data_IF_197265997593
#
_entry.id   IF_197265997593
#
_cell.length_a   1.000
_cell.length_b   1.000
_cell.length_c   1.000
_cell.angle_alpha   90.00
_cell.angle_beta   90.00
_cell.angle_gamma   90.00
#
_symmetry.space_group_name_H-M   'P 1'
#
loop_
_entity.id
_entity.type
_entity.pdbx_description
1 polymer ?
#
# COMPACT_ATOMS: atom_id res chain seq x y z
N UNK A 1 -45.54 8.26 -1.19
CA UNK A 1 -45.01 8.90 -1.90
C UNK A 1 -43.46 9.17 -1.72
N UNK A 2 -43.51 9.70 -0.19
CA UNK A 2 -42.15 10.44 -0.09
C UNK A 2 -40.80 9.69 0.14
N UNK A 3 -40.58 8.41 0.50
CA UNK A 3 -39.60 7.48 0.90
C UNK A 3 -38.68 7.31 -0.57
N UNK A 4 -39.35 6.95 -1.46
CA UNK A 4 -38.62 6.63 -2.74
C UNK A 4 -38.11 8.03 -3.52
N UNK A 5 -38.32 8.99 -3.46
CA UNK A 5 -38.04 10.15 -3.93
C UNK A 5 -36.31 10.33 -2.73
N UNK A 6 -36.75 10.10 -1.65
CA UNK A 6 -35.10 10.68 -0.87
C UNK A 6 -34.63 9.34 -1.17
N UNK A 7 -34.53 8.62 -1.35
CA UNK A 7 -33.29 7.68 -1.61
C UNK A 7 -32.68 7.47 -3.63
N UNK A 8 -33.66 8.43 -4.04
CA UNK A 8 -33.17 8.71 -5.40
C UNK A 8 -32.10 9.77 -5.06
N UNK A 9 -32.27 10.31 -4.47
CA UNK A 9 -31.74 12.01 -4.29
C UNK A 9 -29.95 11.87 -3.47
N UNK A 10 -30.31 10.72 -2.53
CA UNK A 10 -29.13 9.96 -1.73
C UNK A 10 -27.91 9.58 -2.71
N UNK A 11 -28.72 8.69 -3.45
CA UNK A 11 -27.95 7.96 -4.44
C UNK A 11 -26.84 8.88 -5.83
N UNK A 12 -27.93 9.97 -5.56
CA UNK A 12 -27.31 10.70 -6.66
C UNK A 12 -26.30 11.66 -6.12
N UNK A 13 -26.86 12.24 -5.66
CA UNK A 13 -25.13 12.65 -4.58
C UNK A 13 -24.18 11.97 -3.86
N UNK A 14 -24.68 10.67 -3.96
CA UNK A 14 -23.53 10.02 -3.57
C UNK A 14 -22.37 9.73 -4.79
N UNK A 15 -23.65 9.53 -6.15
CA UNK A 15 -22.77 9.56 -7.40
C UNK A 15 -21.69 10.65 -7.63
N UNK A 16 -22.62 11.61 -7.54
CA UNK A 16 -21.85 13.09 -7.58
C UNK A 16 -20.61 13.31 -6.90
N UNK A 17 -20.68 12.98 -5.88
CA UNK A 17 -19.30 13.06 -4.53
C UNK A 17 -18.37 12.16 -5.21
N UNK A 18 -18.88 10.84 -5.70
CA UNK A 18 -17.95 10.28 -6.26
C UNK A 18 -17.16 10.52 -7.57
N UNK A 19 -17.27 11.02 -8.39
CA UNK A 19 -17.46 12.20 -9.61
C UNK A 19 -16.48 13.53 -8.61
N UNK A 20 -16.77 13.64 -8.27
CA UNK A 20 -15.79 15.12 -7.41
C UNK A 20 -14.95 14.60 -6.29
N UNK A 21 -14.73 13.34 -5.92
CA UNK A 21 -13.82 12.72 -5.07
C UNK A 21 -12.32 12.35 -6.45
N UNK A 22 -13.09 12.09 -7.31
CA UNK A 22 -11.75 11.63 -8.68
C UNK A 22 -11.17 12.61 -8.80
N UNK A 23 -11.58 13.93 -8.81
CA UNK A 23 -11.20 15.27 -9.44
C UNK A 23 -10.12 15.87 -8.43
N UNK A 24 -10.68 15.45 -6.87
CA UNK A 24 -10.05 15.93 -5.96
C UNK A 24 -8.29 15.22 -5.95
N UNK A 25 -8.09 14.41 -6.21
CA UNK A 25 -6.77 13.59 -6.41
C UNK A 25 -6.28 13.73 -7.54
N UNK A 26 -6.32 14.79 -7.84
CA UNK A 26 -5.12 15.07 -9.05
C UNK A 26 -4.10 16.11 -8.68
N UNK A 27 -2.78 15.65 -9.30
CA UNK A 27 -1.68 16.31 -8.66
C UNK A 27 -0.97 16.82 -9.97
N UNK A 28 -1.20 18.07 -10.60
CA UNK A 28 -1.07 18.33 -11.95
C UNK A 28 0.61 18.80 -11.66
N UNK A 29 1.84 18.95 -10.86
CA UNK A 29 2.96 18.78 -10.70
C UNK A 29 3.15 17.36 -10.71
N UNK A 30 3.10 16.51 -10.64
CA UNK A 30 3.60 15.08 -10.18
C UNK A 30 2.94 13.85 -10.99
N UNK A 31 3.61 13.02 -11.19
CA UNK A 31 3.42 11.74 -11.81
C UNK A 31 3.60 10.76 -11.14
N UNK A 32 2.65 9.69 -11.32
CA UNK A 32 2.64 8.42 -10.48
C UNK A 32 3.36 7.33 -11.52
N UNK A 33 4.16 7.10 -11.06
CA UNK A 33 5.52 6.03 -11.55
C UNK A 33 5.13 4.68 -10.72
N UNK A 34 5.29 3.22 -11.20
CA UNK A 34 5.70 2.52 -10.48
C UNK A 34 6.83 1.19 -10.58
N UNK A 35 7.55 1.56 -10.11
CA UNK A 35 8.78 0.68 -9.74
C UNK A 35 8.47 -0.75 -9.92
N UNK A 36 8.86 -2.41 -10.79
CA UNK A 36 8.29 -3.26 -10.81
C UNK A 36 9.08 -4.26 -9.87
N UNK A 37 8.63 -5.28 -9.31
CA UNK A 37 9.11 -6.38 -8.55
C UNK A 37 9.79 -7.60 -9.65
N UNK A 38 9.70 -8.29 -8.45
CA UNK A 38 9.92 -9.65 -9.20
C UNK A 38 9.19 -10.10 -10.60
N UNK A 39 7.56 -10.37 -9.66
CA UNK A 39 6.36 -10.16 -10.73
C UNK A 39 5.54 -9.21 -10.84
N UNK A 40 4.84 -9.18 -11.88
CA UNK A 40 4.12 -7.93 -12.78
C UNK A 40 2.77 -7.58 -11.62
N UNK A 41 2.43 -8.72 -10.54
CA UNK A 41 1.80 -7.95 -9.59
C UNK A 41 1.97 -7.46 -8.46
N UNK A 42 3.67 -7.24 -8.36
CA UNK A 42 4.32 -6.62 -7.37
C UNK A 42 4.69 -5.36 -8.22
N UNK A 43 4.18 -4.22 -7.97
CA UNK A 43 4.40 -2.97 -8.11
C UNK A 43 4.01 -1.60 -6.98
N UNK A 44 5.15 -0.92 -6.67
CA UNK A 44 5.50 -0.20 -5.63
C UNK A 44 5.36 1.27 -6.60
N UNK A 45 3.78 1.63 -5.89
CA UNK A 45 3.87 3.32 -6.58
C UNK A 45 4.64 4.13 -5.76
N UNK A 46 5.35 5.02 -6.85
CA UNK A 46 5.94 6.34 -6.60
C UNK A 46 5.30 7.79 -7.27
N UNK A 47 5.61 8.32 -6.95
CA UNK A 47 5.33 10.17 -7.74
C UNK A 47 6.40 10.76 -7.44
N UNK A 48 6.50 11.39 -8.73
CA UNK A 48 7.69 12.08 -9.44
C UNK A 48 6.90 13.06 -9.45
N UNK A 49 7.82 14.24 -8.30
CA UNK A 49 7.41 15.47 -8.37
C UNK A 49 8.26 16.47 -9.22
N UNK A 50 8.05 16.98 -10.19
CA UNK A 50 8.63 17.82 -11.07
C UNK A 50 9.15 19.26 -10.25
N UNK A 51 10.04 19.69 -10.52
CA UNK A 51 10.68 20.95 -9.70
C UNK A 51 10.98 21.78 -10.99
N UNK A 52 10.99 23.25 -10.50
CA UNK A 52 11.26 24.13 -11.88
C UNK A 52 12.26 24.28 -11.49
N UNK A 53 13.07 25.11 -13.08
CA UNK A 53 14.19 25.19 -13.35
C UNK A 53 15.28 25.86 -12.46
N UNK A 54 16.32 25.76 -11.99
CA UNK A 54 17.20 26.66 -10.96
C UNK A 54 18.01 27.50 -12.09
N UNK A 55 17.41 28.90 -11.83
CA UNK A 55 17.98 30.35 -12.47
C UNK A 55 18.94 30.73 -11.70
N UNK A 56 20.65 30.79 -12.67
CA UNK A 56 21.65 31.33 -12.08
C UNK A 56 22.21 32.54 -13.00
N UNK A 57 23.15 32.90 -12.57
CA UNK A 57 24.33 34.04 -13.40
C UNK A 57 24.86 33.32 -14.57
N UNK A 58 24.94 32.11 -14.71
CA UNK A 58 25.51 31.08 -15.60
C UNK A 58 24.78 30.41 -16.63
N UNK A 59 23.18 30.65 -16.58
CA UNK A 59 22.15 30.16 -17.07
C UNK A 59 21.14 29.34 -16.74
N UNK A 60 20.17 28.66 -16.77
CA UNK A 60 19.20 27.70 -16.45
C UNK A 60 19.27 26.09 -16.27
N UNK A 61 19.58 26.21 -14.96
CA UNK A 61 19.56 24.39 -14.92
C UNK A 61 18.96 23.60 -14.35
N UNK A 62 18.54 22.74 -15.10
CA UNK A 62 16.88 22.18 -14.72
C UNK A 62 17.13 20.63 -13.81
N UNK A 63 16.46 21.21 -12.40
CA UNK A 63 16.02 20.31 -11.63
C UNK A 63 15.44 18.83 -11.85
N UNK A 64 16.27 17.77 -11.43
CA UNK A 64 15.58 15.88 -12.08
C UNK A 64 14.29 16.50 -11.07
N UNK A 65 13.21 15.50 -11.56
CA UNK A 65 12.26 15.25 -9.90
C UNK A 65 12.38 14.17 -9.05
N UNK A 66 11.73 15.06 -8.32
CA UNK A 66 11.79 13.91 -6.47
C UNK A 66 11.10 13.00 -6.53
N UNK A 67 11.70 11.65 -6.45
CA UNK A 67 10.78 10.56 -6.12
C UNK A 67 10.07 10.72 -4.60
N UNK A 68 9.01 10.31 -4.30
CA UNK A 68 8.57 10.43 -2.68
C UNK A 68 7.58 8.67 -3.04
N UNK A 69 7.43 7.96 -1.93
CA UNK A 69 6.28 7.00 -1.99
C UNK A 69 4.95 7.04 -2.12
N UNK A 70 4.40 7.45 -2.96
CA UNK A 70 2.96 7.74 -2.94
C UNK A 70 1.99 7.14 -2.21
N UNK A 71 2.10 7.50 -1.35
CA UNK A 71 0.74 6.84 0.39
C UNK A 71 -0.77 7.31 -0.45
N UNK A 72 -1.12 7.75 -1.67
CA UNK A 72 -2.44 7.74 -2.38
C UNK A 72 -3.05 7.01 -2.33
N UNK A 73 -3.02 5.42 -2.60
CA UNK A 73 -3.35 4.18 -3.17
C UNK A 73 -4.23 4.26 -3.82
N UNK A 74 -5.52 3.89 -4.19
CA UNK A 74 -6.27 3.81 -5.16
C UNK A 74 -6.61 5.30 -5.73
N UNK A 75 -7.01 6.16 -4.58
CA UNK A 75 -7.37 7.55 -4.82
C UNK A 75 -5.98 8.30 -6.01
N UNK A 76 -5.01 8.62 -5.95
CA UNK A 76 -4.29 8.78 -6.97
C UNK A 76 -3.72 7.98 -8.18
N UNK A 77 -4.65 6.95 -8.57
CA UNK A 77 -4.31 5.97 -9.71
C UNK A 77 -5.60 6.54 -10.32
N UNK A 78 -4.67 6.90 -11.80
CA UNK A 78 -6.06 7.55 -12.59
C UNK A 78 -6.43 5.89 -13.28
N UNK A 79 -5.90 4.91 -12.94
CA UNK A 79 -6.32 3.52 -13.78
C UNK A 79 -7.26 2.92 -12.64
N UNK A 80 -7.35 2.88 -11.36
CA UNK A 80 -7.90 2.48 -10.54
C UNK A 80 -9.45 3.24 -10.42
N UNK A 81 -10.34 2.12 -10.66
CA UNK A 81 -11.68 2.27 -10.65
C UNK A 81 -12.22 2.36 -9.29
N UNK A 82 -12.70 3.54 -8.54
CA UNK A 82 -13.30 3.67 -7.24
C UNK A 82 -15.02 3.60 -6.88
N UNK A 83 -15.36 2.84 -6.31
CA UNK A 83 -16.79 2.34 -6.39
C UNK A 83 -17.24 2.36 -5.12
N UNK A 84 -18.15 3.50 -4.43
CA UNK A 84 -18.27 3.48 -3.10
C UNK A 84 -18.57 2.79 -2.41
N UNK A 85 -19.86 1.92 -3.15
CA UNK A 85 -20.80 0.42 -3.24
C UNK A 85 -20.12 -1.01 -3.07
N UNK A 86 -18.23 -0.80 -4.09
CA UNK A 86 -17.53 -1.87 -4.14
C UNK A 86 -16.29 -1.71 -3.34
N UNK A 87 -16.22 -0.74 -2.81
CA UNK A 87 -15.15 -0.12 -1.96
C UNK A 87 -13.33 0.27 -2.72
N UNK A 88 -12.41 0.12 -2.06
CA UNK A 88 -10.84 0.04 -3.21
C UNK A 88 -10.68 -1.25 -3.72
N UNK A 89 -9.75 -1.33 -4.74
CA UNK A 89 -9.34 -2.42 -5.53
C UNK A 89 -8.41 -3.47 -4.82
N UNK A 90 -8.30 -4.45 -4.47
CA UNK A 90 -8.05 -5.74 -3.69
C UNK A 90 -6.26 -5.99 -3.76
N UNK A 91 -5.37 -4.86 -3.73
CA UNK A 91 -4.30 -4.94 -4.59
C UNK A 91 -3.15 -6.49 -4.22
N UNK A 92 -3.47 -6.73 -2.45
CA UNK A 92 -3.32 -8.35 -2.40
C UNK A 92 -3.93 -9.50 -2.45
N UNK A 93 -5.00 -9.50 -2.79
CA UNK A 93 -5.82 -10.61 -2.73
C UNK A 93 -5.37 -12.06 -3.53
N UNK A 94 -4.65 -11.60 -4.44
CA UNK A 94 -3.21 -12.40 -5.44
C UNK A 94 -2.48 -13.15 -4.33
N UNK A 95 -2.10 -12.54 -3.80
CA UNK A 95 -0.49 -12.75 -2.83
C UNK A 95 -1.67 -13.85 -1.87
N UNK A 96 -2.54 -13.33 -1.40
CA UNK A 96 -3.15 -14.02 -0.68
C UNK A 96 -3.78 -15.58 -0.60
N UNK A 97 -4.25 -15.40 -1.88
CA UNK A 97 -4.77 -17.21 -2.54
C UNK A 97 -3.84 -18.11 -2.95
N UNK A 98 -2.63 -17.56 -3.87
CA UNK A 98 -1.45 -17.78 -3.49
C UNK A 98 -1.14 -19.00 -2.44
N UNK A 99 -0.77 -18.32 -1.65
CA UNK A 99 -0.26 -19.16 -0.43
C UNK A 99 -1.17 -20.30 -0.10
N UNK A 100 -2.11 -20.16 0.00
CA UNK A 100 -3.40 -21.61 0.13
C UNK A 100 -3.62 -21.35 1.85
N UNK A 101 -3.05 -20.62 2.54
CA UNK A 101 -3.27 -21.11 3.74
C UNK A 101 -4.66 -20.59 4.63
N UNK A 102 -5.06 -19.50 3.90
CA UNK A 102 -6.32 -18.81 4.49
C UNK A 102 -7.95 -19.50 3.88
N UNK A 103 -8.66 -19.46 4.40
CA UNK A 103 -10.66 -20.15 4.07
C UNK A 103 -11.49 -18.50 4.13
N UNK A 104 -11.96 -18.66 2.81
CA UNK A 104 -12.89 -17.48 3.38
C UNK A 104 -14.13 -17.82 4.29
N UNK A 105 -14.80 -16.90 5.19
CA UNK A 105 -15.74 -17.53 6.74
C UNK A 105 -17.28 -17.51 5.69
N UNK A 106 -18.00 -18.28 5.63
CA UNK A 106 -19.10 -18.50 5.41
C UNK A 106 -20.40 -17.21 5.40
N UNK A 107 -20.20 -16.83 6.80
CA UNK A 107 -20.61 -15.62 7.02
C UNK A 107 -20.08 -14.35 8.12
N UNK A 108 -20.35 -13.72 8.18
CA UNK A 108 -19.53 -12.49 9.19
C UNK A 108 -19.70 -13.02 10.72
N UNK A 109 -18.44 -12.48 11.31
CA UNK A 109 -17.66 -13.24 11.94
C UNK A 109 -18.14 -12.61 13.49
N UNK A 110 -18.87 -11.59 13.45
CA UNK A 110 -19.00 -10.44 14.68
C UNK A 110 -20.81 -10.44 14.82
N UNK A 111 -20.94 -10.93 15.92
CA UNK A 111 -22.62 -11.12 16.38
C UNK A 111 -23.19 -9.47 15.57
N UNK A 112 -22.81 -8.65 15.89
CA UNK A 112 -23.68 -7.37 15.45
C UNK A 112 -23.84 -7.22 14.08
N UNK A 113 -22.33 -7.61 13.66
CA UNK A 113 -22.90 -7.91 11.89
C UNK A 113 -23.71 -8.88 11.46
N UNK A 114 -23.72 -9.85 12.32
CA UNK A 114 -24.92 -10.94 11.75
C UNK A 114 -26.25 -10.55 11.97
N UNK A 115 -26.07 -9.97 13.09
CA UNK A 115 -27.65 -9.25 13.20
C UNK A 115 -28.14 -7.97 12.42
N UNK A 116 -27.24 -7.06 11.79
CA UNK A 116 -27.20 -5.84 10.81
C UNK A 116 -27.44 -6.73 9.48
N UNK A 117 -27.24 -7.61 9.53
CA UNK A 117 -27.31 -8.36 7.60
C UNK A 117 -28.23 -8.96 7.52
N UNK A 118 -29.46 -9.24 8.27
CA UNK A 118 -30.85 -9.66 8.97
C UNK A 118 -31.67 -8.28 8.98
N UNK A 119 -31.68 -7.56 10.12
CA UNK A 119 -32.52 -6.09 10.01
C UNK A 119 -32.85 -5.18 9.23
N UNK A 120 -34.11 -5.48 8.92
CA UNK A 120 -35.01 -4.95 7.57
C UNK A 120 -34.99 -3.86 7.54
N UNK A 121 -34.56 -3.09 8.70
CA UNK A 121 -34.76 -1.75 8.75
C UNK A 121 -33.38 -1.03 8.09
N UNK A 122 -32.38 -1.69 8.20
CA UNK A 122 -30.95 -1.29 7.36
C UNK A 122 -30.75 -1.88 6.41
N UNK A 123 -31.69 -2.65 5.89
CA UNK A 123 -31.65 -3.22 4.42
C UNK A 123 -31.09 -2.12 3.25
N UNK A 124 -31.22 -0.89 3.30
CA UNK A 124 -31.07 0.26 2.46
C UNK A 124 -29.47 0.58 2.14
N UNK A 125 -28.90 0.52 3.11
CA UNK A 125 -27.39 0.47 4.01
C UNK A 125 -26.66 -0.83 3.56
N UNK A 126 -27.02 -1.85 3.30
CA UNK A 126 -26.66 -2.89 3.14
C UNK A 126 -25.39 -2.71 1.69
N UNK A 127 -24.32 -3.27 1.44
CA UNK A 127 -23.62 -3.42 0.66
C UNK A 127 -23.39 -4.69 0.22
N UNK A 128 -23.77 -5.22 -0.98
CA UNK A 128 -23.74 -6.43 -1.37
C UNK A 128 -22.41 -6.94 -1.56
N UNK A 129 -21.10 -6.78 -1.61
CA UNK A 129 -20.50 -6.75 -2.24
C UNK A 129 -19.03 -6.54 -1.17
N UNK A 130 -19.40 -6.67 0.38
CA UNK A 130 -18.31 -6.96 1.25
C UNK A 130 -18.16 -7.85 1.24
N UNK A 131 -16.42 -8.09 1.15
CA UNK A 131 -15.67 -8.91 1.74
C UNK A 131 -15.82 -10.00 2.68
N UNK A 132 -16.55 -11.27 2.69
CA UNK A 132 -16.43 -11.73 4.19
C UNK A 132 -14.90 -12.30 4.45
N UNK A 133 -14.53 -12.43 5.88
CA UNK A 133 -13.49 -12.31 6.46
C UNK A 133 -13.17 -13.82 5.91
N UNK A 134 -12.06 -13.42 6.22
CA UNK A 134 -10.88 -14.25 6.31
C UNK A 134 -10.09 -14.91 7.26
N UNK A 135 -10.09 -16.35 7.58
CA UNK A 135 -8.88 -16.50 8.65
C UNK A 135 -7.88 -17.64 8.16
N UNK A 136 -7.05 -18.21 8.99
CA UNK A 136 -6.39 -19.22 8.69
C UNK A 136 -6.76 -20.36 9.23
N UNK A 137 -6.13 -21.38 7.85
CA UNK A 137 -6.99 -22.38 7.79
C UNK A 137 -6.43 -23.27 9.09
N UNK A 138 -6.78 -24.41 9.78
CA UNK A 138 -6.87 -25.31 11.36
C UNK A 138 -5.69 -25.86 10.90
N UNK A 139 -4.50 -25.43 11.86
CA UNK A 139 -3.18 -25.75 11.90
C UNK A 139 -1.91 -24.34 11.35
N UNK A 140 -2.52 -23.81 10.38
CA UNK A 140 -1.85 -22.63 9.62
C UNK A 140 -2.06 -21.55 10.66
N UNK A 141 -0.68 -20.70 10.27
CA UNK A 141 -0.41 -19.56 10.93
C UNK A 141 -0.20 -18.75 9.51
N UNK A 142 -1.02 -17.21 9.52
CA UNK A 142 -0.83 -16.24 8.68
C UNK A 142 0.31 -15.12 8.83
N UNK A 143 1.11 -15.20 9.71
CA UNK A 143 1.58 -13.72 10.06
C UNK A 143 3.04 -13.86 9.36
N UNK A 144 3.08 -12.40 8.58
CA UNK A 144 4.57 -12.29 8.47
C UNK A 144 5.62 -13.08 9.30
N UNK A 145 5.78 -12.95 10.39
CA UNK A 145 6.88 -13.53 11.41
C UNK A 145 6.86 -15.05 10.91
N UNK A 146 6.06 -15.84 10.56
CA UNK A 146 5.87 -16.86 10.63
C UNK A 146 6.50 -17.59 9.62
N UNK A 147 5.95 -16.49 8.51
CA UNK A 147 6.53 -16.97 6.83
C UNK A 147 7.82 -16.73 7.20
N UNK A 148 8.47 -15.18 7.51
CA UNK A 148 10.04 -15.24 7.75
C UNK A 148 10.98 -16.27 8.02
N UNK A 149 10.42 -17.11 9.48
CA UNK A 149 10.71 -17.75 10.00
C UNK A 149 10.73 -19.39 9.06
N UNK A 150 9.95 -19.33 8.29
CA UNK A 150 10.25 -20.34 8.06
C UNK A 150 11.01 -20.46 6.72
N UNK A 151 12.06 -19.61 6.28
CA UNK A 151 12.52 -18.80 5.12
C UNK A 151 11.91 -18.37 3.86
N UNK A 152 10.68 -18.31 3.98
CA UNK A 152 9.81 -18.02 3.01
C UNK A 152 9.79 -15.93 2.30
N UNK A 153 10.29 -16.15 1.92
CA UNK A 153 9.95 -14.28 1.12
C UNK A 153 8.64 -14.32 0.70
N UNK A 154 7.85 -13.48 0.93
CA UNK A 154 6.45 -12.70 0.47
C UNK A 154 6.84 -12.00 -0.09
N UNK A 155 5.28 -11.70 -1.10
CA UNK A 155 5.48 -10.41 -2.11
C UNK A 155 5.34 -9.22 -1.42
N UNK A 156 4.62 -9.18 0.15
CA UNK A 156 4.96 -7.82 1.14
C UNK A 156 6.19 -7.64 1.64
N UNK A 157 6.99 -8.72 1.86
CA UNK A 157 8.56 -8.77 1.80
C UNK A 157 8.94 -7.72 0.56
N UNK A 158 8.80 -7.83 -0.30
CA UNK A 158 9.71 -7.76 -1.73
C UNK A 158 9.33 -6.38 -2.04
N UNK A 159 7.74 -6.08 -1.77
CA UNK A 159 7.15 -4.77 -2.03
C UNK A 159 7.95 -4.14 -0.88
N UNK A 160 8.30 -4.06 0.03
CA UNK A 160 8.83 -3.77 1.25
C UNK A 160 10.10 -3.39 0.90
N UNK A 161 11.05 -4.45 0.78
CA UNK A 161 12.21 -4.07 -0.07
C UNK A 161 12.70 -3.02 -1.05
N UNK A 162 11.82 -3.01 -1.65
CA UNK A 162 11.89 -2.11 -3.02
C UNK A 162 11.03 -0.53 -2.58
N UNK A 163 10.36 -0.44 -1.56
CA UNK A 163 10.09 1.05 -0.80
C UNK A 163 11.18 1.38 0.01
N UNK A 164 11.73 0.90 0.87
CA UNK A 164 12.91 1.35 1.46
C UNK A 164 14.25 1.66 0.44
N UNK A 165 14.31 0.56 -0.38
CA UNK A 165 15.29 1.17 -1.15
C UNK A 165 15.50 1.70 -1.81
N UNK A 166 14.41 2.51 -2.44
CA UNK A 166 14.24 3.52 -3.30
C UNK A 166 14.33 4.75 -2.29
N UNK A 167 13.96 4.84 -0.79
CA UNK A 167 14.11 5.98 0.19
C UNK A 167 15.80 6.05 0.02
N UNK A 168 16.30 4.70 0.55
CA UNK A 168 18.10 5.16 0.42
C UNK A 168 18.52 5.60 -0.90
N UNK A 169 18.19 5.17 -2.45
CA UNK A 169 18.73 5.43 -3.18
C UNK A 169 18.55 6.84 -3.42
N UNK A 170 17.51 7.74 -3.22
CA UNK A 170 17.45 9.11 -3.02
C UNK A 170 18.43 9.90 -2.04
N UNK A 171 18.58 8.97 -0.99
CA UNK A 171 19.62 10.03 0.01
C UNK A 171 20.96 10.17 -0.59
N UNK A 172 21.35 8.82 -1.04
CA UNK A 172 22.79 8.57 -1.69
C UNK A 172 22.64 9.49 -2.93
N UNK A 173 21.61 9.86 -3.46
CA UNK A 173 22.22 11.36 -4.48
C UNK A 173 22.25 12.53 -4.03
N UNK A 174 21.83 12.76 -2.74
CA UNK A 174 22.35 14.00 -1.65
C UNK A 174 24.08 14.11 -1.75
N UNK A 175 24.35 15.15 -2.39
CA UNK A 175 25.87 15.47 -2.01
C UNK A 175 26.33 15.44 -0.44
N UNK A 176 25.51 15.83 0.78
CA UNK A 176 25.17 16.27 2.02
C UNK A 176 25.40 14.95 2.88
N UNK A 177 24.39 13.73 2.18
CA UNK A 177 24.77 12.28 2.81
C UNK A 177 25.59 11.71 2.46
N UNK A 178 26.66 12.31 1.40
CA UNK A 178 28.05 11.55 1.57
C UNK A 178 28.89 12.05 2.41
N UNK A 179 28.82 13.15 2.48
CA UNK A 179 29.66 13.63 3.92
C UNK A 179 29.37 12.93 5.46
N UNK A 180 27.92 12.82 5.44
CA UNK A 180 27.16 12.52 6.89
C UNK A 180 28.01 10.49 6.96
N UNK A 181 28.29 9.75 5.71
CA UNK A 181 28.20 8.72 5.54
C UNK A 181 29.78 8.59 6.09
N UNK A 182 30.59 9.86 5.31
CA UNK A 182 32.45 9.90 5.67
C UNK A 182 32.20 9.96 7.37
N UNK A 183 31.69 11.04 7.71
CA UNK A 183 31.56 10.87 9.33
C UNK A 183 31.75 10.29 11.03
N UNK A 184 30.50 9.04 10.00
CA UNK A 184 29.87 7.76 10.76
C UNK A 184 31.21 6.76 9.88
N UNK A 185 31.76 6.81 9.00
CA UNK A 185 32.41 5.57 8.92
C UNK A 185 33.23 4.97 9.94
N UNK A 186 33.30 3.50 10.53
CA UNK A 186 33.25 2.64 11.00
C UNK A 186 32.48 2.73 12.31
N UNK A 187 31.39 3.73 12.85
CA UNK A 187 30.53 3.53 13.49
C UNK A 187 29.68 2.22 13.37
N UNK A 188 29.90 1.35 14.46
CA UNK A 188 29.38 0.14 14.79
C UNK A 188 27.59 0.54 15.99
N UNK A 189 26.51 0.92 15.00
CA UNK A 189 25.47 1.10 16.22
C UNK A 189 24.82 -0.19 16.84
N UNK A 190 25.03 -1.54 17.29
CA UNK A 190 25.01 -2.42 17.28
C UNK A 190 23.73 -3.32 16.35
N UNK A 191 23.32 -2.71 15.39
CA UNK A 191 22.13 -3.00 14.60
C UNK A 191 22.55 -3.05 13.13
N UNK A 192 22.18 -4.06 12.50
CA UNK A 192 22.38 -4.50 10.70
C UNK A 192 21.61 -3.50 9.84
N UNK A 193 22.51 -2.07 10.03
CA UNK A 193 21.82 -0.72 9.35
C UNK A 193 22.22 -1.01 7.82
N UNK A 194 21.12 -1.07 6.99
CA UNK A 194 22.17 -0.65 5.42
C UNK A 194 22.88 0.44 5.27
N UNK A 195 24.06 0.21 5.02
CA UNK A 195 24.93 1.80 4.57
C UNK A 195 24.74 2.00 2.90
N UNK A 196 23.98 1.17 1.74
CA UNK A 196 24.21 1.06 0.66
C UNK A 196 22.57 0.36 0.09
N UNK A 197 21.80 1.09 -0.38
CA UNK A 197 20.77 1.08 -1.60
C UNK A 197 20.29 -0.58 -1.58
N UNK A 198 21.69 -1.53 -2.02
CA UNK A 198 21.73 -2.82 -2.58
C UNK A 198 22.19 -3.94 -1.38
N UNK A 199 21.66 -3.48 -0.30
CA UNK A 199 21.75 -4.01 0.88
C UNK A 199 19.82 -4.88 1.01
N UNK A 200 19.16 -3.74 1.04
CA UNK A 200 18.28 -3.73 0.99
C UNK A 200 17.32 -4.51 0.09
N UNK A 201 17.80 -5.82 0.63
CA UNK A 201 16.98 -7.02 -0.52
C UNK A 201 16.11 -7.62 0.24
N UNK A 202 14.83 -8.25 -0.39
CA UNK A 202 13.72 -9.01 -0.05
C UNK A 202 13.69 -10.10 1.25
N UNK A 203 15.62 -10.36 1.31
CA UNK A 203 16.12 -11.76 2.21
C UNK A 203 16.33 -10.68 3.45
N UNK A 204 17.09 -9.40 3.20
CA UNK A 204 17.11 -8.77 4.57
C UNK A 204 15.74 -8.29 4.93
N UNK A 205 15.03 -7.51 4.29
CA UNK A 205 13.29 -7.57 5.36
C UNK A 205 13.04 -8.88 5.72
N UNK A 206 12.79 -10.02 5.02
CA UNK A 206 12.56 -11.18 5.84
C UNK A 206 13.58 -11.74 6.72
N UNK A 207 14.63 -11.10 6.78
CA UNK A 207 15.85 -11.68 7.78
C UNK A 207 15.50 -10.76 8.96
N UNK A 208 15.21 -9.05 9.03
CA UNK A 208 15.04 -7.82 9.84
C UNK A 208 13.57 -8.58 10.73
N UNK A 209 12.41 -9.10 9.83
CA UNK A 209 11.03 -10.08 10.40
C UNK A 209 11.51 -11.14 11.37
N UNK A 210 11.91 -12.11 10.89
CA UNK A 210 12.68 -12.97 11.47
C UNK A 210 13.23 -13.38 13.06
N UNK A 211 14.30 -12.29 13.09
CA UNK A 211 14.49 -11.42 14.22
C UNK A 211 13.82 -10.45 14.88
N UNK A 212 12.45 -10.13 14.48
CA UNK A 212 11.63 -9.43 15.60
C UNK A 212 12.18 -8.13 15.63
N UNK A 213 13.08 -7.45 14.37
CA UNK A 213 13.39 -5.91 14.43
C UNK A 213 12.16 -5.28 13.32
N UNK A 214 11.58 -6.02 12.47
CA UNK A 214 10.85 -5.40 11.79
C UNK A 214 9.47 -5.99 11.71
N UNK A 215 8.38 -4.82 11.07
CA UNK A 215 7.19 -6.11 11.28
C UNK A 215 6.38 -5.06 9.82
N UNK A 216 5.63 -6.16 9.30
CA UNK A 216 4.97 -5.26 8.04
C UNK A 216 3.00 -5.96 8.68
N UNK A 217 2.80 -4.76 8.81
CA UNK A 217 1.30 -4.71 8.98
C UNK A 217 0.14 -5.42 7.80
N UNK A 218 0.35 -6.25 7.60
CA UNK A 218 -0.57 -6.96 6.19
C UNK A 218 -1.55 -7.64 6.76
N UNK A 219 -2.82 -6.92 7.19
CA UNK A 219 -3.78 -7.71 7.53
C UNK A 219 -4.27 -8.59 6.85
N UNK A 220 -4.92 -9.57 6.27
CA UNK A 220 -5.20 -10.56 5.60
C UNK A 220 -7.14 -10.07 4.82
N UNK A 221 -7.71 -9.41 6.45
CA UNK A 221 -8.91 -9.15 5.93
C UNK A 221 -8.50 -7.69 5.54
N UNK A 222 -8.07 -6.72 4.98
CA UNK A 222 -7.80 -5.58 4.53
C UNK A 222 -6.57 -5.81 3.32
N UNK A 223 -6.92 -6.85 2.20
CA UNK A 223 -6.08 -6.71 0.66
C UNK A 223 -5.79 -5.34 -0.16
N UNK A 224 -6.83 -4.46 0.15
CA UNK A 224 -6.74 -3.30 -0.45
C UNK A 224 -5.62 -2.74 0.23
N UNK A 225 -5.35 -2.54 1.41
CA UNK A 225 -4.10 -1.67 1.81
C UNK A 225 -2.82 -2.47 0.98
N UNK A 226 -1.81 -1.78 0.38
CA UNK A 226 -0.31 -1.91 0.44
C UNK A 226 0.60 -2.24 1.63
N UNK A 227 1.63 -3.09 1.41
CA UNK A 227 2.12 -3.46 2.86
C UNK A 227 3.09 -2.30 3.51
#
# INVERSE_FOLDING_TARGET
MTTAKKTDDEARRLSDLSEDIGIRFQYPNSDRVYIPGSRADIRVPLREIRQDDTYTAQGTEANPPIPVYDTSGAYGDPAAHIDLKQGLPHVRTAWLDERGDTEILPKLSSEYGTERAHDPKTAHLRFNQITRPRRAKAGRNVTQLHYARQDIITPEMEFVAIRERMKLDELFRRPEYAKLLKQHAGQSFGANIPTHPDQITPEFVRQEIAAGRAIIPANINHPELEP
#
